data_IF_502492349253
#
_entry.id   IF_502492349253
#
_cell.length_a   1.000
_cell.length_b   1.000
_cell.length_c   1.000
_cell.angle_alpha   90.00
_cell.angle_beta   90.00
_cell.angle_gamma   90.00
#
_symmetry.space_group_name_H-M   'P 1'
#
loop_
_entity.id
_entity.type
_entity.pdbx_description
1 polymer ?
#
# COMPACT_ATOMS: atom_id res chain seq x y z
N UNK A 1 -12.93 3.82 13.48
CA UNK A 1 -13.03 4.51 12.00
C UNK A 1 -11.23 3.41 11.24
N UNK A 2 -10.97 2.19 11.34
CA UNK A 2 -9.29 1.98 10.60
C UNK A 2 -9.13 1.46 9.55
N UNK A 3 -10.16 2.32 8.73
CA UNK A 3 -9.45 2.59 7.66
C UNK A 3 -8.01 2.11 6.80
N UNK A 4 -7.93 1.23 6.75
CA UNK A 4 -6.31 0.79 6.40
C UNK A 4 -6.08 2.31 5.81
N UNK A 5 -5.07 2.66 6.14
CA UNK A 5 -4.45 3.93 5.17
C UNK A 5 -4.44 3.95 3.96
N UNK A 6 -3.58 3.02 3.61
CA UNK A 6 -3.60 2.42 1.89
C UNK A 6 -4.87 2.56 1.07
N UNK A 7 -5.95 2.04 1.79
CA UNK A 7 -7.29 1.64 1.18
C UNK A 7 -7.73 3.12 0.76
N UNK A 8 -7.85 3.79 2.47
CA UNK A 8 -8.02 5.65 1.55
C UNK A 8 -6.61 6.27 0.36
N UNK A 9 -5.70 5.68 0.29
CA UNK A 9 -4.82 6.05 -0.57
C UNK A 9 -5.37 5.62 -1.84
N UNK A 10 -5.96 4.41 -1.52
CA UNK A 10 -6.12 4.04 -2.99
C UNK A 10 -7.77 4.29 -3.79
N UNK A 11 -8.27 4.21 -3.19
CA UNK A 11 -9.96 4.89 -2.83
C UNK A 11 -9.64 6.89 -3.66
N UNK A 12 -8.49 7.20 -3.14
CA UNK A 12 -7.74 8.75 -3.14
C UNK A 12 -7.40 8.43 -4.71
N UNK A 13 -6.64 7.95 -4.85
CA UNK A 13 -6.16 7.39 -6.26
C UNK A 13 -6.80 7.15 -7.47
N UNK A 14 -7.66 6.24 -6.71
CA UNK A 14 -8.84 5.82 -7.89
C UNK A 14 -10.12 7.15 -8.27
N UNK A 15 -10.36 7.70 -7.65
CA UNK A 15 -11.10 8.90 -7.43
C UNK A 15 -10.52 9.95 -8.21
N UNK A 16 -9.14 10.32 -8.22
CA UNK A 16 -8.80 11.33 -9.00
C UNK A 16 -8.28 10.80 -10.21
N UNK A 17 -8.43 9.66 -10.66
CA UNK A 17 -7.81 9.46 -12.46
C UNK A 17 -9.40 9.06 -13.19
N UNK A 18 -10.75 8.97 -12.41
CA UNK A 18 -12.06 9.44 -12.49
C UNK A 18 -12.35 10.70 -12.31
N UNK A 19 -11.57 11.81 -11.98
CA UNK A 19 -12.05 13.40 -12.97
C UNK A 19 -13.05 13.64 -11.60
N UNK A 20 -13.27 12.56 -10.74
CA UNK A 20 -13.98 13.33 -9.47
C UNK A 20 -13.32 14.63 -8.68
N UNK A 21 -12.34 14.76 -8.64
CA UNK A 21 -11.47 16.05 -8.55
C UNK A 21 -10.01 16.42 -8.99
N UNK A 22 -10.26 17.13 -9.04
CA UNK A 22 -8.82 17.87 -10.30
C UNK A 22 -7.67 18.45 -9.37
N UNK A 23 -8.12 18.78 -8.13
CA UNK A 23 -6.52 19.19 -7.07
C UNK A 23 -6.39 18.14 -5.99
N UNK A 24 -4.99 17.63 -6.50
CA UNK A 24 -4.30 16.72 -4.68
C UNK A 24 -4.83 17.16 -3.82
N UNK A 25 -4.64 18.75 -2.86
CA UNK A 25 -5.01 18.98 -2.09
C UNK A 25 -6.08 19.22 -1.70
N UNK A 26 -7.79 19.01 -2.34
CA UNK A 26 -8.60 18.96 -2.16
C UNK A 26 -8.93 17.42 -2.12
N UNK A 27 -8.20 16.01 -2.52
CA UNK A 27 -7.91 15.03 -2.43
C UNK A 27 -7.52 14.97 -1.12
N UNK A 28 -6.59 15.35 -0.73
CA UNK A 28 -5.66 15.05 0.79
C UNK A 28 -6.97 15.34 1.88
N UNK A 29 -7.52 16.75 1.74
CA UNK A 29 -8.30 17.13 2.92
C UNK A 29 -9.75 15.89 2.49
N UNK A 30 -10.44 15.70 1.58
CA UNK A 30 -11.35 14.59 1.39
C UNK A 30 -11.41 13.51 1.76
N UNK A 31 -10.22 13.06 1.83
CA UNK A 31 -9.78 11.38 2.53
C UNK A 31 -8.77 11.30 3.94
N UNK A 32 -8.68 12.45 4.44
CA UNK A 32 -7.82 12.69 5.55
C UNK A 32 -6.57 11.80 5.40
N UNK A 33 -5.56 12.25 3.94
CA UNK A 33 -4.67 11.58 3.71
C UNK A 33 -3.57 12.69 3.77
N UNK A 34 -2.25 12.50 4.26
CA UNK A 34 -1.44 13.39 3.73
C UNK A 34 -1.30 14.26 1.97
N UNK A 35 -0.49 15.09 1.90
CA UNK A 35 -0.83 15.49 -0.05
C UNK A 35 0.65 15.31 -0.14
N UNK A 36 1.92 15.00 1.05
CA UNK A 36 2.96 14.51 0.12
C UNK A 36 2.33 12.85 -0.08
N UNK A 37 1.93 12.28 0.33
CA UNK A 37 1.85 10.49 0.33
C UNK A 37 0.72 10.63 -0.54
N UNK A 38 0.05 11.48 -1.00
CA UNK A 38 -0.82 11.19 -2.14
C UNK A 38 0.14 11.35 -3.24
N UNK A 39 0.62 12.63 -3.63
CA UNK A 39 1.77 12.92 -4.41
C UNK A 39 2.66 11.99 -4.58
N UNK A 40 3.37 11.21 -3.70
CA UNK A 40 4.63 10.34 -4.20
C UNK A 40 3.74 8.93 -4.71
N UNK A 41 2.69 9.05 -3.93
CA UNK A 41 1.99 7.54 -4.50
C UNK A 41 1.22 8.25 -6.29
N UNK A 42 0.90 9.07 -6.48
CA UNK A 42 0.49 9.48 -7.59
C UNK A 42 1.69 9.25 -8.88
N UNK A 43 2.50 9.82 -8.03
CA UNK A 43 3.96 10.14 -8.87
C UNK A 43 4.80 8.26 -9.18
N UNK A 44 3.96 7.24 -8.91
CA UNK A 44 4.09 5.88 -8.82
C UNK A 44 4.86 5.14 -7.85
N UNK A 45 5.32 5.78 -6.38
CA UNK A 45 6.12 5.21 -5.42
C UNK A 45 5.55 4.34 -4.14
N UNK A 46 5.94 2.99 -4.83
CA UNK A 46 4.79 2.19 -3.90
C UNK A 46 5.11 2.75 -2.35
N UNK A 47 4.21 1.32 -1.78
CA UNK A 47 4.10 1.56 -0.17
C UNK A 47 5.23 1.11 -0.04
N UNK A 48 5.72 1.76 1.79
CA UNK A 48 6.34 1.05 2.36
C UNK A 48 6.86 -0.34 2.66
N UNK A 49 5.42 -1.02 2.74
CA UNK A 49 5.62 -2.10 3.27
C UNK A 49 6.18 -3.22 2.02
N UNK A 50 4.50 -2.48 0.55
CA UNK A 50 5.60 -3.08 -0.80
C UNK A 50 6.56 -2.90 -1.25
N UNK A 51 7.63 -1.66 -1.09
CA UNK A 51 9.01 -1.55 -1.09
C UNK A 51 9.69 -2.27 -0.45
N UNK A 52 9.27 -2.86 1.02
CA UNK A 52 10.13 -3.91 1.60
C UNK A 52 9.98 -5.51 1.05
N UNK A 53 8.81 -5.67 0.95
CA UNK A 53 8.27 -6.88 0.38
C UNK A 53 9.53 -7.01 -0.58
N UNK A 54 9.38 -6.37 -2.16
CA UNK A 54 10.30 -5.92 -3.46
C UNK A 54 11.73 -6.47 -2.31
N UNK A 55 12.12 -5.71 -1.75
CA UNK A 55 13.81 -5.75 -1.11
C UNK A 55 14.11 -7.24 -0.63
N UNK A 56 13.01 -7.65 0.16
CA UNK A 56 12.97 -9.04 0.62
C UNK A 56 13.93 -10.36 0.07
N UNK A 57 14.68 -11.02 0.11
CA UNK A 57 15.42 -12.02 -0.88
C UNK A 57 14.09 -13.25 -1.39
N UNK A 58 13.34 -12.82 0.39
CA UNK A 58 12.25 -14.08 -0.14
C UNK A 58 11.14 -13.47 -0.17
N UNK A 59 9.92 -13.93 -0.92
CA UNK A 59 8.67 -13.08 -0.74
C UNK A 59 8.22 -14.03 0.50
N UNK A 60 6.96 -13.03 0.81
CA UNK A 60 5.81 -13.26 1.53
C UNK A 60 5.47 -14.42 1.32
N UNK A 61 5.58 -15.69 0.33
CA UNK A 61 4.87 -16.71 0.16
C UNK A 61 5.78 -17.18 0.52
N UNK A 62 7.06 -17.53 0.23
CA UNK A 62 8.35 -18.18 0.10
C UNK A 62 8.72 -18.34 1.44
N UNK A 63 8.50 -17.57 2.82
CA UNK A 63 9.35 -17.64 3.59
C UNK A 63 7.68 -17.85 4.64
N UNK A 64 6.74 -18.13 4.34
CA UNK A 64 5.59 -19.12 4.80
C UNK A 64 5.55 -20.26 4.18
N UNK A 65 5.83 -20.75 2.97
CA UNK A 65 6.26 -22.08 2.78
C UNK A 65 7.47 -22.87 3.50
N UNK A 66 8.75 -22.18 4.03
CA UNK A 66 9.72 -22.79 4.85
C UNK A 66 9.10 -22.41 5.98
N UNK A 67 8.59 -21.82 6.51
CA UNK A 67 7.90 -21.81 8.23
C UNK A 67 7.43 -23.10 7.41
N UNK A 68 6.60 -23.43 7.18
CA UNK A 68 5.11 -24.74 7.49
C UNK A 68 6.39 -25.85 7.03
N UNK A 69 7.28 -26.09 6.50
CA UNK A 69 8.18 -26.93 6.05
C UNK A 69 8.89 -27.39 7.32
N UNK A 70 9.22 -26.29 8.04
CA UNK A 70 10.38 -26.75 9.20
C UNK A 70 9.14 -26.96 10.61
N UNK A 71 8.02 -26.37 10.09
CA UNK A 71 7.20 -27.02 11.45
C UNK A 71 6.51 -28.35 10.95
N UNK A 72 6.84 -29.08 9.53
CA UNK A 72 6.21 -30.23 9.50
C UNK A 72 7.95 -31.28 9.71
N UNK A 73 8.83 -30.59 9.79
CA UNK A 73 10.06 -31.55 10.09
C UNK A 73 9.90 -31.47 11.70
N UNK A 74 9.66 -30.72 12.06
CA UNK A 74 10.19 -30.57 13.80
C UNK A 74 9.03 -31.21 14.30
N UNK A 75 8.21 -32.65 13.94
CA UNK A 75 7.16 -33.23 14.16
C UNK A 75 7.50 -35.06 13.79
#
# INVERSE_FOLDING_TARGET
MDASSETSIYNAITAYQTGKYTSIRKYATAFGVAFTTLQNRLSGRPSRRTGHQHRQILSPTEERTLIVEEIRYSR
#
